data_IF_739196216305
#
_entry.id   IF_739196216305
#
_cell.length_a   1.000
_cell.length_b   1.000
_cell.length_c   1.000
_cell.angle_alpha   90.00
_cell.angle_beta   90.00
_cell.angle_gamma   90.00
#
_symmetry.space_group_name_H-M   'P 1'
#
loop_
_entity.id
_entity.type
_entity.pdbx_description
1 polymer ?
#
# COMPACT_ATOMS: atom_id res chain seq x y z
N UNK A 1 2.59 -9.47 -28.83
CA UNK A 1 1.69 -9.89 -27.90
C UNK A 1 2.67 -11.69 -27.20
N UNK A 2 3.55 -11.67 -26.54
CA UNK A 2 4.01 -12.48 -25.91
C UNK A 2 2.65 -13.17 -24.32
N UNK A 3 1.88 -13.96 -24.19
CA UNK A 3 1.97 -14.08 -23.24
C UNK A 3 2.10 -14.54 -22.06
N UNK A 4 2.57 -14.06 -20.92
CA UNK A 4 3.79 -14.17 -19.68
C UNK A 4 2.75 -15.63 -19.19
N UNK A 5 3.49 -16.28 -19.05
CA UNK A 5 3.48 -17.63 -18.66
C UNK A 5 3.40 -17.60 -17.12
N UNK A 6 2.87 -17.35 -16.69
CA UNK A 6 2.58 -17.09 -15.43
C UNK A 6 3.38 -18.55 -14.74
N UNK A 7 4.74 -17.91 -14.15
CA UNK A 7 5.47 -18.78 -13.74
C UNK A 7 4.79 -19.48 -12.17
N UNK A 8 4.76 -21.00 -12.53
CA UNK A 8 4.04 -21.77 -10.70
C UNK A 8 4.17 -21.01 -9.63
N UNK A 9 3.59 -20.27 -9.03
CA UNK A 9 3.71 -19.29 -7.62
C UNK A 9 4.50 -20.06 -7.12
N UNK A 10 6.01 -19.78 -6.75
CA UNK A 10 6.74 -21.17 -5.63
C UNK A 10 5.98 -21.01 -4.37
N UNK A 11 5.72 -21.55 -3.30
CA UNK A 11 5.61 -21.71 -1.83
C UNK A 11 6.09 -20.28 -1.90
N UNK A 12 7.45 -20.38 -1.45
CA UNK A 12 8.06 -19.20 -0.94
C UNK A 12 7.79 -17.74 -1.55
N UNK A 13 7.31 -17.29 -2.76
CA UNK A 13 6.99 -15.79 -2.68
C UNK A 13 5.25 -15.98 -2.68
N UNK A 14 4.40 -17.00 -2.49
CA UNK A 14 3.38 -16.80 -2.13
C UNK A 14 3.37 -16.56 -0.49
N UNK A 15 4.11 -17.09 0.43
CA UNK A 15 4.63 -17.02 2.08
C UNK A 15 5.07 -15.12 1.21
N UNK A 16 5.92 -15.45 1.07
CA UNK A 16 6.55 -14.01 1.20
C UNK A 16 5.39 -12.30 0.73
N UNK A 17 4.49 -13.00 -0.09
CA UNK A 17 3.37 -12.00 -0.82
C UNK A 17 2.40 -11.78 0.63
N UNK A 18 2.06 -12.86 1.13
CA UNK A 18 0.88 -13.02 2.61
C UNK A 18 1.36 -12.33 3.51
N UNK A 19 2.58 -12.59 4.16
CA UNK A 19 3.94 -11.91 4.87
C UNK A 19 3.91 -10.52 4.90
N UNK A 20 4.71 -9.89 3.56
CA UNK A 20 4.56 -8.65 3.46
C UNK A 20 3.12 -7.69 3.27
N UNK A 21 2.07 -8.80 2.64
CA UNK A 21 0.52 -7.99 3.07
C UNK A 21 0.55 -7.48 4.65
N UNK A 22 0.53 -9.05 5.22
CA UNK A 22 0.31 -8.89 6.98
C UNK A 22 1.29 -7.35 7.33
N UNK A 23 2.56 -7.14 7.02
CA UNK A 23 3.49 -6.26 7.57
C UNK A 23 2.58 -4.94 7.01
N UNK A 24 2.32 -4.58 5.57
CA UNK A 24 1.73 -3.22 5.19
C UNK A 24 0.72 -3.42 6.23
N UNK A 25 0.06 -4.12 6.32
CA UNK A 25 -1.01 -3.80 7.67
C UNK A 25 -0.95 -2.99 8.33
N UNK A 26 0.39 -3.69 9.54
CA UNK A 26 1.02 -3.23 10.42
C UNK A 26 1.31 -2.33 10.18
N UNK A 27 2.18 -1.56 9.29
CA UNK A 27 2.40 -0.37 9.12
C UNK A 27 1.33 0.72 8.88
N UNK A 28 0.19 0.46 8.04
CA UNK A 28 -1.08 0.72 8.36
C UNK A 28 -1.55 1.61 9.16
N UNK A 29 -1.40 0.61 10.08
CA UNK A 29 -1.70 0.64 11.32
C UNK A 29 -1.30 1.99 12.39
N UNK A 30 0.47 1.38 11.90
CA UNK A 30 1.56 2.64 13.30
C UNK A 30 1.19 3.99 12.54
N UNK A 31 0.53 3.79 11.16
CA UNK A 31 0.47 5.38 10.48
C UNK A 31 -0.67 6.00 11.07
N UNK A 32 -1.66 5.38 11.37
CA UNK A 32 -2.67 5.67 11.92
C UNK A 32 -2.86 6.28 13.30
N UNK A 33 -2.04 5.69 14.14
CA UNK A 33 -1.52 5.63 15.32
C UNK A 33 -0.94 6.72 15.75
N UNK A 34 0.19 6.98 14.49
CA UNK A 34 0.51 8.80 14.51
C UNK A 34 -0.28 10.21 14.72
N UNK A 35 -1.68 9.85 14.27
CA UNK A 35 -2.32 11.30 14.31
C UNK A 35 -2.01 12.45 13.17
N UNK A 36 -0.69 11.87 12.60
CA UNK A 36 -0.20 12.69 11.69
C UNK A 36 -0.59 12.76 10.04
N UNK A 37 -1.55 11.78 9.64
CA UNK A 37 -2.19 11.20 8.61
C UNK A 37 -1.28 9.99 8.11
N UNK A 38 -1.52 9.25 7.14
CA UNK A 38 -1.42 8.40 6.46
C UNK A 38 -1.08 8.12 4.89
N UNK A 39 -0.87 7.00 3.92
CA UNK A 39 -0.91 7.25 2.83
C UNK A 39 -1.94 7.73 2.10
N UNK A 40 -1.75 8.21 0.94
CA UNK A 40 -2.97 8.74 -0.08
C UNK A 40 -4.32 7.69 0.41
N UNK A 41 -4.31 6.79 -0.34
CA UNK A 41 -5.47 5.71 -0.11
C UNK A 41 -5.91 5.46 0.97
N UNK A 42 -5.15 4.85 1.74
CA UNK A 42 -5.49 4.32 3.09
C UNK A 42 -5.84 5.93 3.48
N UNK A 43 -5.62 7.26 3.74
CA UNK A 43 -6.09 7.91 4.27
C UNK A 43 -7.57 8.42 3.58
N UNK A 44 -7.70 8.25 2.36
CA UNK A 44 -9.07 8.30 1.92
C UNK A 44 -9.93 7.17 1.96
N UNK A 45 -9.48 6.08 2.17
CA UNK A 45 -10.26 5.29 2.62
C UNK A 45 -10.62 5.03 3.65
N UNK A 46 -9.80 5.45 4.90
CA UNK A 46 -10.57 5.64 6.56
C UNK A 46 -11.43 6.48 6.57
N UNK A 47 -11.18 7.91 5.89
CA UNK A 47 -12.31 8.64 5.73
C UNK A 47 -13.53 8.59 5.04
N UNK A 48 -13.94 7.77 4.08
CA UNK A 48 -14.97 7.10 3.39
C UNK A 48 -15.72 6.13 4.30
N UNK A 49 -14.91 5.52 5.14
CA UNK A 49 -15.35 4.62 5.98
C UNK A 49 -16.12 5.44 6.89
N UNK A 50 -15.59 6.15 7.33
CA UNK A 50 -15.99 7.34 8.65
C UNK A 50 -17.15 8.01 8.61
N UNK A 51 -17.29 8.43 6.81
CA UNK A 51 -18.62 8.95 6.41
C UNK A 51 -19.35 8.20 6.09
N UNK A 52 -19.46 6.42 5.55
CA UNK A 52 -20.43 6.04 5.12
C UNK A 52 -20.77 4.82 6.31
N UNK A 53 -20.46 5.01 7.83
CA UNK A 53 -20.03 4.42 9.10
C UNK A 53 -20.22 2.89 8.79
N UNK A 54 -19.54 2.50 7.30
CA UNK A 54 -18.82 1.10 7.56
C UNK A 54 -17.46 0.73 7.75
N UNK A 55 -17.33 -0.46 8.46
CA UNK A 55 -15.90 -0.90 8.61
C UNK A 55 -14.64 -0.63 7.12
N UNK A 56 -13.90 -0.42 7.53
CA UNK A 56 -12.14 -0.15 6.94
C UNK A 56 -12.04 -1.25 5.95
N UNK A 57 -12.54 -2.52 6.05
CA UNK A 57 -12.46 -3.53 5.76
C UNK A 57 -13.63 -3.52 4.31
N UNK A 58 -14.81 -3.25 4.92
CA UNK A 58 -15.69 -3.23 3.97
C UNK A 58 -15.75 -2.08 2.64
N UNK A 59 -15.35 -1.12 3.29
CA UNK A 59 -14.73 0.36 2.64
C UNK A 59 -13.76 0.19 1.46
N UNK A 60 -12.57 -0.58 1.77
CA UNK A 60 -11.49 -0.83 1.01
C UNK A 60 -11.62 -2.10 -0.28
N UNK A 61 -12.72 -2.94 0.17
CA UNK A 61 -13.19 -3.74 -0.60
C UNK A 61 -13.79 -3.23 -1.81
N UNK A 62 -14.81 -2.43 -1.31
CA UNK A 62 -16.02 -1.46 -2.13
C UNK A 62 -14.77 -0.66 -3.46
N UNK A 63 -13.57 0.17 -2.96
CA UNK A 63 -12.67 0.65 -3.47
C UNK A 63 -11.58 0.01 -4.64
N UNK A 64 -10.95 -1.14 -3.94
CA UNK A 64 -10.37 -1.95 -4.74
C UNK A 64 -11.29 -2.50 -6.02
N UNK A 65 -13.04 -3.08 -5.80
CA UNK A 65 -13.69 -3.33 -6.42
C UNK A 65 -13.83 -2.35 -7.72
N UNK A 66 -13.79 -0.77 -7.53
CA UNK A 66 -14.25 -0.32 -8.18
C UNK A 66 -12.95 0.14 -9.50
N UNK A 67 -11.51 0.09 -8.59
CA UNK A 67 -10.01 0.42 -9.11
C UNK A 67 -9.43 -1.04 -10.25
N UNK A 68 -10.06 -1.90 -9.75
CA UNK A 68 -10.16 -3.39 -10.58
C UNK A 68 -10.93 -3.53 -11.07
N UNK A 69 -12.01 -2.59 -11.72
CA UNK A 69 -12.61 -2.84 -12.92
C UNK A 69 -12.15 -2.00 -13.97
N UNK A 70 -11.55 -0.91 -13.07
CA UNK A 70 -10.40 -0.50 -14.08
C UNK A 70 -9.47 -0.91 -14.68
N UNK A 71 -8.29 -1.63 -14.43
CA UNK A 71 -7.63 -2.40 -14.16
C UNK A 71 -7.94 -3.67 -14.82
N UNK A 72 -9.11 -4.34 -15.33
CA UNK A 72 -9.55 -4.97 -16.50
C UNK A 72 -9.26 -4.66 -17.41
N UNK A 73 -9.44 -3.25 -17.84
CA UNK A 73 -9.70 -2.82 -18.92
C UNK A 73 -8.66 -2.23 -19.55
N UNK A 74 -7.41 -1.53 -18.48
CA UNK A 74 -6.26 -0.65 -18.67
C UNK A 74 -5.04 -1.67 -18.16
N UNK A 75 -4.90 -2.63 -17.44
CA UNK A 75 -4.11 -3.44 -17.14
C UNK A 75 -4.01 -4.32 -16.51
N UNK A 76 -5.17 -5.27 -17.20
CA UNK A 76 -4.59 -7.02 -16.86
C UNK A 76 -3.53 -7.36 -16.40
N UNK A 77 -2.50 -6.97 -16.92
CA UNK A 77 -0.80 -7.66 -16.83
C UNK A 77 -0.72 -7.45 -15.20
N UNK A 78 -1.33 -6.40 -14.62
CA UNK A 78 -0.83 -6.52 -13.44
C UNK A 78 -1.85 -6.77 -12.60
N UNK A 79 -2.84 -7.80 -12.80
CA UNK A 79 -3.89 -8.84 -12.05
C UNK A 79 -3.39 -10.02 -11.31
N UNK A 80 -2.79 -10.59 -10.23
CA UNK A 80 -2.55 -11.22 -9.94
C UNK A 80 -3.30 -11.92 -8.24
N UNK A 81 -2.64 -13.17 -7.71
CA UNK A 81 -3.10 -13.34 -6.67
C UNK A 81 -2.73 -12.40 -5.67
N UNK A 82 -1.82 -11.57 -5.75
CA UNK A 82 -1.73 -11.26 -4.62
C UNK A 82 -2.58 -9.37 -5.06
N UNK A 83 -3.10 -9.09 -5.43
CA UNK A 83 -4.21 -7.92 -6.33
C UNK A 83 -5.40 -8.14 -5.51
N UNK A 84 -5.86 -9.87 -5.35
CA UNK A 84 -7.13 -10.24 -4.42
C UNK A 84 -6.70 -10.22 -3.19
N UNK A 85 -5.31 -11.24 -2.62
CA UNK A 85 -5.39 -11.38 -1.41
C UNK A 85 -5.26 -9.47 -0.62
N UNK A 86 -4.70 -8.80 -1.36
CA UNK A 86 -4.39 -7.53 -0.59
C UNK A 86 -5.57 -6.21 -0.66
N UNK A 87 -6.17 -6.74 -1.90
CA UNK A 87 -7.64 -5.88 -2.43
C UNK A 87 -8.60 -6.12 -0.95
N UNK A 88 -8.95 -7.52 -0.90
CA UNK A 88 -9.70 -7.94 0.44
C UNK A 88 -9.23 -7.91 1.72
N UNK A 89 -8.27 -8.00 2.17
CA UNK A 89 -7.35 -8.34 3.49
C UNK A 89 -7.38 -7.42 3.65
N UNK A 90 -6.74 -6.82 3.37
CA UNK A 90 -5.62 -4.99 3.94
C UNK A 90 -6.22 -4.12 5.46
N UNK A 91 -7.63 -4.24 4.68
CA UNK A 91 -8.37 -2.87 5.44
C UNK A 91 -8.80 -3.66 7.07
N UNK A 92 -8.92 -5.29 7.04
CA UNK A 92 -9.52 -6.35 8.50
C UNK A 92 -8.04 -6.59 8.70
N UNK A 93 -6.87 -6.57 8.01
CA UNK A 93 -5.56 -6.48 8.99
C UNK A 93 -5.02 -5.01 9.75
N UNK A 94 -5.42 -4.04 8.70
CA UNK A 94 -5.23 -2.50 9.09
C UNK A 94 -5.94 -2.15 10.87
N UNK A 95 -6.93 -3.21 10.55
CA UNK A 95 -8.40 -2.81 11.86
C UNK A 95 -7.76 -4.16 13.32
N UNK A 96 -7.15 -4.93 12.64
CA UNK A 96 -6.88 -5.68 14.02
C UNK A 96 -5.66 -5.75 14.34
N UNK A 97 -4.79 -4.67 14.08
CA UNK A 97 -3.51 -4.32 14.53
C UNK A 97 -3.74 -3.12 15.06
N UNK A 98 -4.64 -2.41 14.79
CA UNK A 98 -4.68 -0.84 15.12
C UNK A 98 -5.62 -0.51 16.59
N UNK A 99 -6.45 -1.34 16.53
CA UNK A 99 -7.32 -1.48 17.53
C UNK A 99 -6.39 -1.73 19.17
N UNK A 100 -5.89 -2.81 18.95
CA UNK A 100 -5.38 -2.96 20.14
C UNK A 100 -3.59 -2.65 20.54
N UNK A 101 -2.95 -1.92 19.61
CA UNK A 101 -2.08 -0.60 19.76
C UNK A 101 -2.98 0.57 20.19
N UNK A 102 -3.84 1.01 20.29
CA UNK A 102 -4.56 1.84 20.31
C UNK A 102 -5.07 1.95 21.96
N UNK A 103 -5.86 0.66 21.73
CA UNK A 103 -6.13 0.17 23.63
C UNK A 103 -5.32 0.27 24.16
N UNK A 104 -3.61 -0.08 23.97
CA UNK A 104 -2.53 -0.34 25.14
C UNK A 104 -1.83 1.22 24.78
N UNK A 105 -1.99 1.92 24.01
CA UNK A 105 -1.00 3.52 24.01
C UNK A 105 -1.70 4.38 24.09
N UNK A 106 -2.92 4.35 23.85
CA UNK A 106 -3.65 5.18 23.85
C UNK A 106 -3.15 6.70 22.68
N UNK A 107 -4.01 7.90 22.35
CA UNK A 107 -3.49 8.50 21.22
C UNK A 107 -2.35 9.36 21.58
N UNK A 108 -1.36 9.54 20.47
CA UNK A 108 0.03 10.11 20.62
C UNK A 108 -0.16 11.16 20.60
N UNK A 109 0.86 11.81 22.16
CA UNK A 109 0.02 13.11 22.98
C UNK A 109 0.87 13.83 22.84
N UNK A 110 2.32 13.75 22.09
CA UNK A 110 3.51 14.83 21.05
C UNK A 110 3.84 14.39 20.45
N UNK A 111 4.66 15.31 19.33
CA UNK A 111 5.01 15.54 18.47
C UNK A 111 6.16 14.79 18.00
N UNK A 112 7.06 14.49 18.96
CA UNK A 112 8.10 13.65 19.16
C UNK A 112 7.40 12.28 19.00
N UNK A 113 6.61 11.57 19.76
CA UNK A 113 5.87 10.40 19.59
C UNK A 113 5.28 10.14 18.58
N UNK A 114 4.47 10.86 17.73
CA UNK A 114 4.15 10.96 16.72
C UNK A 114 4.49 10.57 15.77
N UNK A 115 5.72 11.73 15.46
CA UNK A 115 7.07 11.34 14.60
C UNK A 115 8.03 10.00 14.68
N UNK A 116 8.33 9.48 15.83
CA UNK A 116 8.57 7.75 16.30
C UNK A 116 7.81 7.12 15.66
N UNK A 117 6.12 7.27 15.72
CA UNK A 117 5.55 6.22 15.12
C UNK A 117 5.06 6.28 13.52
N UNK A 118 5.81 7.43 12.96
CA UNK A 118 5.54 7.91 11.14
C UNK A 118 6.81 7.34 11.20
N UNK A 119 8.28 7.06 11.31
CA UNK A 119 9.15 6.59 11.07
C UNK A 119 9.30 4.85 11.29
N UNK A 120 8.44 4.07 12.28
CA UNK A 120 8.40 3.03 12.60
C UNK A 120 7.28 2.37 11.44
N UNK A 121 6.05 3.35 11.25
CA UNK A 121 5.38 2.95 10.22
C UNK A 121 6.07 2.85 8.57
N UNK A 122 6.96 4.14 8.57
CA UNK A 122 7.43 4.21 7.08
C UNK A 122 8.66 3.14 7.11
N UNK A 123 9.25 2.55 7.90
CA UNK A 123 10.42 1.36 7.73
C UNK A 123 9.16 -0.17 7.10
N UNK A 124 8.18 -0.55 8.56
CA UNK A 124 7.24 -1.21 8.66
C UNK A 124 6.47 -1.94 7.13
N UNK A 125 6.06 -0.49 6.53
CA UNK A 125 5.41 -0.42 5.46
C UNK A 125 6.13 -1.01 3.89
N UNK A 126 7.69 -0.14 4.45
CA UNK A 126 8.68 -0.75 3.34
C UNK A 126 9.03 -1.62 3.12
N UNK A 127 9.25 -2.60 4.48
CA UNK A 127 9.85 -4.03 4.05
C UNK A 127 8.64 -4.94 3.97
N UNK A 128 6.59 -4.59 4.18
CA UNK A 128 6.24 -4.98 3.68
C UNK A 128 5.74 -5.30 2.08
N UNK A 129 6.32 -3.63 1.88
CA UNK A 129 5.77 -3.70 0.55
C UNK A 129 7.07 -4.39 -0.54
N UNK A 130 8.24 -3.60 -0.17
CA UNK A 130 9.49 -4.92 -0.12
C UNK A 130 9.16 -6.34 -1.10
N UNK A 131 8.61 -7.03 0.18
CA UNK A 131 8.29 -8.65 0.41
C UNK A 131 7.36 -8.78 -0.85
N UNK A 132 6.46 -7.81 -0.93
CA UNK A 132 4.89 -8.30 -1.41
C UNK A 132 4.94 -8.14 -3.08
N UNK A 133 6.00 -6.61 -3.42
CA UNK A 133 6.29 -6.00 -4.98
C UNK A 133 7.21 -7.25 -5.14
N UNK A 134 8.67 -7.83 -4.79
CA UNK A 134 9.38 -8.69 -4.94
C UNK A 134 8.81 -10.17 -5.32
N UNK A 135 8.07 -10.30 -4.26
CA UNK A 135 7.46 -11.67 -5.05
C UNK A 135 6.47 -11.82 -5.98
N UNK A 136 6.15 -10.86 -7.32
CA UNK A 136 5.87 -10.81 -8.27
C UNK A 136 4.72 -11.75 -8.41
N UNK A 137 3.27 -11.92 -7.65
CA UNK A 137 2.11 -12.09 -7.24
C UNK A 137 0.85 -11.21 -7.80
N UNK A 138 1.27 -10.48 -8.98
CA UNK A 138 0.37 -9.37 -8.86
C UNK A 138 -0.04 -8.20 -7.75
N UNK A 139 -0.44 -7.07 -8.39
CA UNK A 139 -0.15 -5.44 -7.45
C UNK A 139 -1.47 -4.99 -7.06
N UNK A 140 -1.43 -4.54 -6.08
CA UNK A 140 -2.81 -4.10 -5.47
C UNK A 140 -3.27 -2.71 -6.63
N UNK A 141 -4.87 -3.26 -6.60
CA UNK A 141 -5.54 -2.16 -7.41
C UNK A 141 -4.50 -0.59 -7.39
N UNK A 142 -5.00 0.13 -6.21
CA UNK A 142 -4.35 1.37 -6.49
C UNK A 142 -2.51 1.65 -6.54
N UNK A 143 -1.66 0.66 -6.50
CA UNK A 143 -0.61 0.48 -7.00
C UNK A 143 -0.62 0.28 -8.42
N UNK A 144 -1.47 -0.44 -9.35
CA UNK A 144 -1.52 -0.96 -10.87
C UNK A 144 -1.88 0.52 -11.38
N UNK A 145 -2.96 1.46 -10.49
CA UNK A 145 -3.08 2.77 -11.55
C UNK A 145 -1.46 3.50 -11.79
N UNK A 146 -0.92 3.51 -11.19
CA UNK A 146 0.66 4.45 -11.30
C UNK A 146 1.51 3.79 -12.60
N UNK A 147 1.10 2.27 -12.39
CA UNK A 147 1.90 1.70 -13.41
C UNK A 147 1.02 1.85 -15.27
N UNK A 148 -0.30 1.48 -14.59
CA UNK A 148 -1.20 1.81 -15.89
C UNK A 148 -0.99 2.85 -16.76
N UNK A 149 -0.88 4.21 -15.99
CA UNK A 149 -0.72 5.83 -16.12
C UNK A 149 0.93 5.76 -16.45
N UNK A 150 1.77 5.27 -16.55
CA UNK A 150 3.09 5.14 -16.87
C UNK A 150 3.21 5.08 -18.04
N UNK A 151 2.34 3.68 -18.60
CA UNK A 151 2.35 2.57 -19.51
C UNK A 151 1.84 3.56 -21.14
N UNK A 152 0.67 4.33 -20.50
CA UNK A 152 -0.11 5.27 -21.77
C UNK A 152 0.45 6.48 -21.96
N UNK A 153 1.67 6.81 -20.72
CA UNK A 153 2.06 8.47 -20.70
C UNK A 153 3.51 8.26 -20.95
N UNK A 154 3.95 9.35 -21.23
CA UNK A 154 4.88 9.78 -21.44
C UNK A 154 5.72 10.12 -19.81
N UNK A 155 4.88 10.03 -19.06
CA UNK A 155 5.67 10.31 -17.73
C UNK A 155 6.27 9.26 -17.06
N UNK A 156 7.62 9.37 -15.88
CA UNK A 156 7.58 8.07 -15.71
C UNK A 156 7.29 7.87 -14.23
N UNK A 157 7.34 6.70 -13.72
CA UNK A 157 6.61 5.95 -13.14
C UNK A 157 6.36 6.56 -11.39
N UNK A 158 7.50 7.58 -11.11
CA UNK A 158 6.99 8.52 -9.52
C UNK A 158 6.46 9.33 -10.14
N UNK A 159 6.20 10.47 -11.26
CA UNK A 159 5.56 11.25 -11.55
C UNK A 159 3.83 10.43 -11.68
N UNK A 160 3.72 9.69 -11.96
CA UNK A 160 2.53 9.14 -12.44
C UNK A 160 1.80 8.50 -10.68
N UNK A 161 3.14 8.45 -9.76
CA UNK A 161 2.71 8.07 -8.11
C UNK A 161 2.14 9.01 -7.17
N UNK A 162 2.95 9.89 -7.75
CA UNK A 162 2.73 11.35 -7.20
C UNK A 162 1.63 12.30 -7.67
N UNK A 163 0.99 11.67 -9.22
CA UNK A 163 -0.36 12.78 -9.28
C UNK A 163 -1.24 11.80 -8.67
N UNK A 164 -1.24 10.42 -8.47
CA UNK A 164 -2.58 9.90 -8.06
C UNK A 164 -2.32 9.67 -6.61
N UNK A 165 -1.48 9.98 -6.10
CA UNK A 165 -1.17 9.94 -4.45
C UNK A 165 -1.60 11.49 -4.50
N UNK A 166 -1.58 12.44 -5.18
CA UNK A 166 -2.31 14.29 -4.98
C UNK A 166 -3.70 14.18 -5.20
N UNK A 167 -4.18 12.89 -6.27
CA UNK A 167 -5.72 13.39 -6.87
C UNK A 167 -5.99 12.44 -4.91
N UNK A 168 -5.90 11.96 -4.31
CA UNK A 168 -6.00 11.05 -3.43
C UNK A 168 -5.76 11.68 -2.39
N UNK A 169 -5.17 12.17 -1.72
CA UNK A 169 -4.86 13.06 -0.65
C UNK A 169 -5.98 14.30 -0.72
N UNK A 170 -5.91 15.30 -2.20
CA UNK A 170 -6.59 16.08 -2.33
C UNK A 170 -8.07 15.43 -2.38
N UNK A 171 -8.62 14.71 -2.62
CA UNK A 171 -9.97 14.02 -2.31
C UNK A 171 -10.27 13.57 -0.78
N UNK A 172 -9.34 13.28 0.45
CA UNK A 172 -9.13 13.02 1.31
C UNK A 172 -9.31 14.00 2.06
N UNK A 173 -8.47 15.25 1.93
CA UNK A 173 -8.68 16.60 2.40
C UNK A 173 -10.15 17.38 1.90
N UNK A 174 -10.43 17.04 0.75
CA UNK A 174 -11.84 18.05 0.68
C UNK A 174 -12.74 17.12 1.02
N UNK A 175 -13.12 16.10 1.99
CA UNK A 175 -14.19 15.64 2.63
C UNK A 175 -13.38 15.33 3.68
N UNK A 176 -12.72 16.46 4.60
CA UNK A 176 -12.60 16.70 5.88
C UNK A 176 -11.48 15.47 6.27
N UNK A 177 -10.77 14.43 6.01
CA UNK A 177 -10.27 13.54 6.32
C UNK A 177 -8.60 14.08 6.88
N UNK A 178 -7.86 12.95 7.48
CA UNK A 178 -6.74 13.74 8.08
C UNK A 178 -5.16 13.57 6.85
N UNK A 179 -5.08 15.01 6.35
CA UNK A 179 -3.73 14.75 5.10
C UNK A 179 -3.04 15.46 6.19
N UNK A 180 -1.81 14.83 6.59
CA UNK A 180 -0.59 15.67 7.45
C UNK A 180 0.92 14.95 6.61
N UNK A 181 1.49 15.46 8.22
CA UNK A 181 2.97 15.39 8.06
C UNK A 181 3.25 14.17 7.68
N UNK A 182 2.79 12.94 8.09
CA UNK A 182 2.69 11.42 8.10
C UNK A 182 2.52 11.06 6.32
N UNK A 183 1.76 11.92 5.71
CA UNK A 183 1.23 11.68 4.31
C UNK A 183 2.08 12.53 3.37
N UNK A 184 2.89 13.15 3.46
CA UNK A 184 4.02 14.12 2.97
C UNK A 184 5.46 13.12 3.24
N UNK A 185 5.72 12.85 4.19
CA UNK A 185 6.38 11.92 4.48
C UNK A 185 6.40 10.50 3.88
N UNK A 186 5.53 9.97 4.06
CA UNK A 186 4.93 8.69 2.93
C UNK A 186 5.25 8.63 1.50
N UNK A 187 4.84 9.72 0.52
CA UNK A 187 4.92 10.09 -0.73
C UNK A 187 6.63 10.35 -0.84
N UNK A 188 6.91 10.68 0.44
CA UNK A 188 8.44 11.21 -0.58
C UNK A 188 9.74 10.13 0.04
N UNK A 189 9.31 9.56 1.56
CA UNK A 189 10.55 8.54 1.79
C UNK A 189 10.09 7.01 1.66
N UNK A 190 8.57 6.54 1.44
CA UNK A 190 8.04 5.38 1.03
C UNK A 190 9.68 4.37 -0.13
N UNK A 191 8.83 5.19 -1.08
CA UNK A 191 9.67 4.98 -2.16
C UNK A 191 11.00 4.47 -2.53
N UNK A 192 11.89 5.40 -1.68
CA UNK A 192 13.81 5.23 -1.41
C UNK A 192 14.04 3.67 -0.23
N UNK A 193 13.32 3.77 0.46
CA UNK A 193 13.44 2.90 1.81
C UNK A 193 12.79 1.21 1.22
N UNK A 194 11.58 1.14 0.15
CA UNK A 194 11.04 -0.16 -0.54
C UNK A 194 12.36 -0.67 -1.26
N UNK A 195 12.92 0.39 -2.34
CA UNK A 195 14.46 0.21 -2.97
C UNK A 195 15.10 -0.55 -2.03
N UNK A 196 15.45 0.16 -1.27
CA UNK A 196 16.62 -0.36 -0.06
C UNK A 196 16.68 -1.80 0.51
N UNK A 197 14.91 -1.99 0.70
CA UNK A 197 14.51 -3.32 1.23
C UNK A 197 14.73 -4.47 -0.42
N UNK A 198 14.39 -3.98 -1.39
CA UNK A 198 14.59 -4.98 -2.05
C UNK A 198 16.01 -5.42 -2.47
N UNK A 199 16.91 -4.43 -2.50
CA UNK A 199 17.98 -5.23 -2.69
C UNK A 199 18.63 -5.94 -2.16
N UNK A 200 18.31 -5.22 -0.51
CA UNK A 200 19.69 -5.69 0.43
C UNK A 200 18.65 -7.28 1.14
N UNK A 201 17.19 -7.65 0.81
CA UNK A 201 16.32 -8.04 2.17
C UNK A 201 15.47 -8.85 0.86
N UNK A 202 14.90 -8.41 0.69
CA UNK A 202 13.54 -9.38 -0.29
C UNK A 202 14.26 -10.25 -1.42
N UNK A 203 14.74 -9.22 -2.42
CA UNK A 203 15.14 -10.33 -3.23
C UNK A 203 16.34 -11.41 -2.78
N UNK A 204 16.91 -11.29 -2.13
CA UNK A 204 17.46 -12.55 -1.01
C UNK A 204 16.60 -13.61 -1.11
N UNK A 205 15.74 -12.71 -0.04
CA UNK A 205 14.92 -13.76 1.11
C UNK A 205 14.18 -14.93 -0.32
N UNK A 206 13.50 -14.04 -1.30
CA UNK A 206 12.31 -14.62 -2.15
C UNK A 206 13.40 -15.00 -3.35
N UNK A 207 14.60 -15.10 -3.21
CA UNK A 207 15.62 -15.57 -4.76
C UNK A 207 15.10 -15.14 -5.81
N UNK A 208 14.43 -13.93 -5.49
CA UNK A 208 13.99 -13.11 -7.02
C UNK A 208 15.20 -12.73 -8.05
N UNK A 209 15.05 -13.42 -8.91
CA UNK A 209 16.14 -12.39 -10.52
C UNK A 209 15.31 -11.71 -10.91
N UNK A 210 15.42 -10.29 -11.03
CA UNK A 210 14.74 -9.30 -11.63
C UNK A 210 14.70 -9.87 -13.09
N UNK A 211 13.90 -9.73 -13.68
CA UNK A 211 14.07 -9.41 -15.69
C UNK A 211 15.15 -8.82 -15.79
N UNK A 212 16.17 -9.49 -16.55
CA UNK A 212 16.36 -8.22 -17.73
C UNK A 212 15.89 -7.79 -18.56
N UNK A 213 15.43 -6.32 -18.47
CA UNK A 213 14.72 -5.44 -19.58
C UNK A 213 16.12 -5.10 -20.66
#
# INVERSE_FOLDING_TARGET
MNGTLLQKPSARRVIGMVVGIVIIGLGIALFKQSHLGNDSISALNMRLAELFGISLGVQNIAANLLMFAIEIWVGRQYIGLGTFVNGICIGFIVTAFYDPIAAFFGPAASLPEQLLWVAAAVTVTALGASLYQTADLGIAPYDALALELRDHTPVPYFGCRVFTDAVCALACWMLGGLVGLGTLICAFCLGPVIQFFNGHFSEKVLRYQPRKT
#
